data_IF_956344186390
#
_entry.id   IF_956344186390
#
_cell.length_a   1.000
_cell.length_b   1.000
_cell.length_c   1.000
_cell.angle_alpha   90.00
_cell.angle_beta   90.00
_cell.angle_gamma   90.00
#
_symmetry.space_group_name_H-M   'P 1'
#
loop_
_entity.id
_entity.type
_entity.pdbx_description
1 polymer ?
#
# COMPACT_ATOMS: atom_id res chain seq x y z
N UNK A 1 -9.52 35.82 -20.83
CA UNK A 1 -8.63 35.28 -19.79
C UNK A 1 -7.56 34.18 -21.03
N UNK A 2 -6.52 33.56 -21.00
CA UNK A 2 -5.90 32.78 -21.82
C UNK A 2 -5.72 31.52 -20.88
N UNK A 3 -6.06 30.45 -22.03
CA UNK A 3 -6.22 29.23 -21.72
C UNK A 3 -5.06 28.51 -21.57
N UNK A 4 -4.43 27.90 -20.92
CA UNK A 4 -3.12 27.36 -20.70
C UNK A 4 -3.55 25.87 -20.81
N UNK A 5 -3.38 24.96 -21.77
CA UNK A 5 -3.21 24.03 -21.78
C UNK A 5 -1.97 23.15 -21.57
N UNK A 6 -2.02 22.04 -20.56
CA UNK A 6 -0.85 21.12 -20.28
C UNK A 6 -1.03 19.65 -20.54
N UNK A 7 -0.20 18.82 -20.39
CA UNK A 7 -0.55 17.42 -20.77
C UNK A 7 0.38 16.75 -19.43
N UNK A 8 -0.68 15.79 -19.04
CA UNK A 8 -0.52 15.15 -17.63
C UNK A 8 0.09 14.03 -17.96
N UNK A 9 1.38 13.69 -17.99
CA UNK A 9 1.87 12.36 -17.98
C UNK A 9 2.24 11.80 -16.68
N UNK A 10 1.17 11.61 -15.63
CA UNK A 10 1.44 11.28 -14.24
C UNK A 10 -0.02 10.62 -13.99
N UNK A 11 -0.98 10.94 -15.10
CA UNK A 11 -2.37 10.49 -14.85
C UNK A 11 -3.32 11.41 -13.36
N UNK A 12 -2.85 12.13 -12.78
CA UNK A 12 -3.39 12.61 -10.98
C UNK A 12 -2.37 11.86 -10.52
N UNK A 13 -1.47 11.33 -10.42
CA UNK A 13 -0.39 10.24 -9.53
C UNK A 13 -1.30 9.22 -9.79
N UNK A 14 -0.89 8.73 -10.76
CA UNK A 14 -1.84 7.47 -10.95
C UNK A 14 -3.23 7.29 -10.89
N UNK A 15 -4.18 8.45 -10.37
CA UNK A 15 -5.58 8.36 -9.94
C UNK A 15 -6.47 7.74 -10.76
N UNK A 16 -5.98 8.72 -12.35
CA UNK A 16 -7.09 8.82 -13.55
C UNK A 16 -6.57 8.04 -14.60
N UNK A 17 -6.99 6.59 -14.14
CA UNK A 17 -6.74 5.40 -15.10
C UNK A 17 -7.87 5.75 -16.40
N UNK A 18 -8.41 5.97 -16.78
CA UNK A 18 -9.42 6.82 -17.87
C UNK A 18 -9.18 7.90 -18.71
N UNK A 19 -8.16 9.07 -17.57
CA UNK A 19 -8.10 10.15 -17.83
C UNK A 19 -8.86 11.43 -17.32
N UNK A 20 -8.44 12.57 -17.73
CA UNK A 20 -9.63 13.70 -17.16
C UNK A 20 -11.00 13.30 -17.57
N UNK A 21 -11.83 13.26 -16.91
CA UNK A 21 -13.69 13.76 -17.25
C UNK A 21 -14.00 12.84 -18.13
N UNK A 22 -13.62 11.62 -18.14
CA UNK A 22 -14.43 10.55 -19.15
C UNK A 22 -15.49 10.12 -18.87
N UNK A 23 -16.27 10.32 -19.76
CA UNK A 23 -17.51 10.61 -19.85
C UNK A 23 -18.94 9.48 -18.88
N UNK A 24 -18.22 8.39 -19.12
CA UNK A 24 -18.89 6.57 -18.19
C UNK A 24 -18.52 7.10 -17.08
N UNK A 25 -17.31 7.93 -16.55
CA UNK A 25 -17.17 8.30 -14.69
C UNK A 25 -18.07 9.78 -14.54
N UNK A 26 -18.02 10.71 -15.71
CA UNK A 26 -19.04 11.68 -14.75
C UNK A 26 -20.45 11.31 -14.81
N UNK A 27 -21.33 10.07 -15.73
CA UNK A 27 -22.86 9.68 -16.16
C UNK A 27 -22.51 9.24 -14.84
N UNK A 28 -21.56 8.03 -14.29
CA UNK A 28 -22.34 7.27 -13.08
C UNK A 28 -21.87 8.15 -12.06
N UNK A 29 -21.35 9.14 -11.63
CA UNK A 29 -21.85 10.01 -10.61
C UNK A 29 -22.74 10.85 -10.41
N UNK A 30 -22.90 11.14 -11.42
CA UNK A 30 -24.63 11.94 -11.65
C UNK A 30 -25.46 10.83 -11.27
N UNK A 31 -25.42 9.39 -11.81
CA UNK A 31 -26.51 9.22 -11.11
C UNK A 31 -26.64 8.30 -10.55
N UNK A 32 -25.71 8.27 -9.46
CA UNK A 32 -25.31 8.15 -7.93
C UNK A 32 -26.50 9.09 -7.51
N UNK A 33 -25.66 10.48 -7.83
CA UNK A 33 -26.29 11.87 -7.10
C UNK A 33 -27.37 11.78 -7.24
N UNK A 34 -28.51 11.52 -8.32
CA UNK A 34 -29.65 11.56 -8.82
C UNK A 34 -31.06 10.51 -8.21
N UNK A 35 -30.05 9.30 -7.61
CA UNK A 35 -30.12 7.86 -7.58
C UNK A 35 -31.48 7.83 -6.41
N UNK A 36 -31.13 8.91 -5.70
CA UNK A 36 -32.41 9.31 -4.31
C UNK A 36 -31.26 8.47 -2.96
N UNK A 37 -30.39 7.41 -3.18
CA UNK A 37 -30.17 6.41 -2.39
C UNK A 37 -29.20 7.80 -1.03
N UNK A 38 -29.03 7.26 -0.35
CA UNK A 38 -28.47 7.53 0.53
C UNK A 38 -26.15 7.59 0.27
N UNK A 39 -26.04 8.97 0.14
CA UNK A 39 -24.45 9.01 0.14
C UNK A 39 -23.73 8.08 1.15
N UNK A 40 -24.27 8.59 2.05
CA UNK A 40 -23.24 8.36 3.62
C UNK A 40 -24.39 7.08 4.34
N UNK A 41 -23.97 6.72 4.58
CA UNK A 41 -24.24 5.43 5.75
C UNK A 41 -23.46 5.03 6.81
N UNK A 42 -23.42 5.02 8.30
CA UNK A 42 -23.15 3.99 9.29
C UNK A 42 -23.35 2.96 9.23
N UNK A 43 -22.43 1.88 8.98
CA UNK A 43 -22.73 0.49 9.32
C UNK A 43 -24.46 -0.46 8.29
N UNK A 44 -24.31 0.62 7.29
CA UNK A 44 -25.44 -0.06 6.27
C UNK A 44 -24.70 -0.07 4.66
N UNK A 45 -25.28 -0.74 4.26
CA UNK A 45 -24.75 -1.35 2.66
C UNK A 45 -25.61 -0.24 1.28
N UNK A 46 -25.62 -0.26 0.69
CA UNK A 46 -26.02 0.20 -0.39
C UNK A 46 -26.27 -0.74 -2.05
N UNK A 47 -27.13 -0.82 -2.49
CA UNK A 47 -27.21 -1.97 -3.41
C UNK A 47 -26.11 -1.79 -4.61
N UNK A 48 -25.50 -0.37 -4.68
CA UNK A 48 -24.29 0.04 -5.73
C UNK A 48 -22.90 -0.62 -4.51
N UNK A 49 -23.02 -0.48 -3.41
CA UNK A 49 -22.01 -1.21 -2.76
C UNK A 49 -21.86 -2.21 -2.63
N UNK A 50 -22.76 -3.11 -2.62
CA UNK A 50 -23.02 -4.58 -3.06
C UNK A 50 -22.37 -4.84 -4.04
N UNK A 51 -23.08 -4.75 -5.11
CA UNK A 51 -22.36 -4.40 -6.56
C UNK A 51 -21.06 -4.61 -6.82
N UNK A 52 -20.51 -3.50 -6.57
CA UNK A 52 -18.97 -2.98 -6.15
C UNK A 52 -18.52 -4.17 -5.92
N UNK A 53 -18.49 -4.70 -4.72
CA UNK A 53 -17.90 -5.49 -3.86
C UNK A 53 -17.59 -7.04 -4.23
N UNK A 54 -18.63 -7.01 -4.95
CA UNK A 54 -18.95 -8.58 -5.48
C UNK A 54 -18.02 -8.43 -6.94
N UNK A 55 -18.10 -7.51 -7.23
CA UNK A 55 -17.64 -7.05 -8.65
C UNK A 55 -15.76 -7.37 -8.34
N UNK A 56 -15.69 -6.61 -7.15
CA UNK A 56 -14.23 -6.43 -6.91
C UNK A 56 -13.32 -7.96 -6.53
N UNK A 57 -14.47 -8.61 -5.52
CA UNK A 57 -13.86 -9.86 -5.14
C UNK A 57 -13.46 -11.11 -6.24
N UNK A 58 -14.73 -11.09 -7.41
CA UNK A 58 -14.44 -12.19 -8.45
C UNK A 58 -12.93 -11.48 -9.12
N UNK A 59 -12.67 -10.27 -9.51
CA UNK A 59 -11.30 -9.98 -9.78
C UNK A 59 -10.06 -10.78 -8.53
N UNK A 60 -10.04 -10.96 -7.84
CA UNK A 60 -8.72 -11.41 -6.91
C UNK A 60 -8.94 -12.86 -7.12
N UNK A 61 -7.65 -13.89 -6.39
CA UNK A 61 -7.28 -14.71 -6.93
C UNK A 61 -8.49 -15.74 -5.96
N UNK A 62 -8.52 -17.60 -6.11
CA UNK A 62 -9.42 -17.79 -5.34
C UNK A 62 -11.19 -17.24 -5.89
N UNK A 63 -11.73 -16.17 -6.83
CA UNK A 63 -12.90 -15.67 -6.61
C UNK A 63 -13.09 -14.80 -5.19
N UNK A 64 -12.18 -14.37 -4.88
CA UNK A 64 -12.05 -13.60 -3.41
C UNK A 64 -12.82 -14.35 -2.22
N UNK A 65 -12.99 -15.72 -2.23
CA UNK A 65 -13.58 -17.07 -1.67
C UNK A 65 -12.68 -16.83 0.22
N UNK A 66 -11.28 -16.46 0.02
CA UNK A 66 -10.78 -16.01 1.12
C UNK A 66 -10.58 -14.80 1.55
N UNK A 67 -11.02 -14.13 0.95
CA UNK A 67 -10.67 -12.45 1.33
C UNK A 67 -12.48 -12.08 1.72
N UNK A 68 -11.89 -10.95 2.37
CA UNK A 68 -13.25 -9.83 3.00
C UNK A 68 -13.04 -8.47 2.65
N UNK A 69 -13.97 -7.92 2.37
CA UNK A 69 -13.47 -6.41 1.89
C UNK A 69 -14.17 -5.03 3.01
N UNK A 70 -12.87 -4.79 3.49
CA UNK A 70 -13.48 -3.51 4.47
C UNK A 70 -13.10 -2.13 3.36
N UNK A 71 -14.30 -1.45 3.34
CA UNK A 71 -14.27 -0.02 3.02
C UNK A 71 -13.58 0.68 4.14
N UNK A 72 -13.00 1.34 3.83
CA UNK A 72 -11.84 2.48 4.26
C UNK A 72 -12.27 3.89 4.37
N UNK A 73 -11.64 4.83 4.97
CA UNK A 73 -11.60 6.39 4.20
C UNK A 73 -11.17 6.36 3.16
N UNK A 74 -11.45 7.53 1.95
CA UNK A 74 -11.15 7.80 1.08
C UNK A 74 -10.00 7.72 0.34
N UNK A 75 -8.98 7.35 1.57
CA UNK A 75 -7.36 8.08 0.92
C UNK A 75 -6.77 6.38 1.01
N UNK A 76 -5.76 6.24 0.19
CA UNK A 76 -4.90 4.82 0.56
C UNK A 76 -4.45 4.95 1.76
N UNK A 77 -4.39 6.25 2.53
CA UNK A 77 -4.03 6.41 4.17
C UNK A 77 -4.69 5.40 4.73
N UNK A 78 -6.00 5.19 4.84
CA UNK A 78 -7.14 4.57 5.34
C UNK A 78 -6.84 3.24 5.46
N UNK A 79 -6.94 2.81 3.85
CA UNK A 79 -6.30 1.76 3.77
C UNK A 79 -5.01 0.78 4.56
N UNK A 80 -3.90 1.84 4.46
CA UNK A 80 -3.07 0.87 5.38
C UNK A 80 -3.40 0.50 6.89
N UNK A 81 -4.46 1.76 7.26
CA UNK A 81 -4.54 1.48 8.43
C UNK A 81 -5.53 0.97 9.09
N UNK A 82 -6.16 0.40 8.43
CA UNK A 82 -7.59 -0.59 8.38
C UNK A 82 -6.66 -1.91 7.93
N UNK A 83 -6.60 -2.30 7.70
CA UNK A 83 -5.10 -3.55 7.53
C UNK A 83 -4.15 -3.36 8.56
N UNK A 84 -3.52 -2.63 9.34
CA UNK A 84 -2.93 -2.85 10.52
C UNK A 84 -4.01 -2.97 11.59
N UNK A 85 -5.00 -2.21 12.01
CA UNK A 85 -5.92 -2.70 12.94
C UNK A 85 -6.44 -4.08 13.35
N UNK A 86 -7.19 -4.12 11.53
CA UNK A 86 -7.57 -5.70 11.85
C UNK A 86 -6.44 -7.27 12.39
N UNK A 87 -5.08 -6.60 12.07
CA UNK A 87 -3.98 -7.68 11.85
C UNK A 87 -3.88 -7.51 13.70
N UNK A 88 -4.11 -6.59 14.24
CA UNK A 88 -3.84 -5.99 15.86
C UNK A 88 -4.80 -7.14 16.44
N UNK A 89 -6.11 -6.97 15.85
CA UNK A 89 -7.38 -7.75 16.61
C UNK A 89 -7.47 -9.29 16.80
N UNK A 90 -6.90 -9.73 15.62
CA UNK A 90 -6.86 -10.95 14.96
C UNK A 90 -5.92 -11.63 15.95
N UNK A 91 -4.67 -10.93 16.50
CA UNK A 91 -3.26 -11.43 17.15
C UNK A 91 -3.60 -10.64 18.80
N UNK A 92 -3.98 -11.78 19.40
CA UNK A 92 -4.28 -11.51 21.11
C UNK A 92 -2.75 -11.13 21.56
N UNK A 93 -3.71 -10.98 22.97
CA UNK A 93 -1.88 -9.61 23.68
C UNK A 93 -0.67 -10.25 23.93
N UNK A 94 -0.52 -11.58 23.72
CA UNK A 94 0.85 -12.19 23.87
C UNK A 94 1.88 -12.18 23.08
N UNK A 95 1.92 -11.30 22.08
CA UNK A 95 3.05 -11.01 20.81
C UNK A 95 2.29 -9.80 21.10
N UNK A 96 2.66 -9.13 21.37
CA UNK A 96 2.72 -7.52 21.79
C UNK A 96 3.86 -7.10 21.33
N UNK A 97 4.45 -6.92 20.06
CA UNK A 97 5.84 -5.94 19.39
C UNK A 97 5.37 -6.30 17.91
N UNK A 98 5.05 -5.34 17.56
CA UNK A 98 5.07 -4.66 16.18
C UNK A 98 3.65 -4.59 15.38
N UNK A 99 3.18 -3.57 16.18
CA UNK A 99 2.35 -3.26 15.48
C UNK A 99 1.91 -1.04 14.96
N UNK A 100 1.21 -0.94 13.55
CA UNK A 100 1.50 0.17 13.21
C UNK A 100 0.54 1.24 13.21
N UNK A 101 0.73 2.28 14.08
CA UNK A 101 -0.41 3.27 14.09
C UNK A 101 -0.73 3.74 12.64
N UNK A 102 -1.38 4.29 11.97
CA UNK A 102 -1.77 5.60 11.51
C UNK A 102 -2.68 6.78 11.80
N UNK A 103 -2.20 8.07 11.86
CA UNK A 103 -2.65 8.59 12.48
C UNK A 103 -3.33 9.90 11.08
N UNK A 104 -4.09 10.89 11.54
CA UNK A 104 -4.60 11.73 10.56
C UNK A 104 -3.50 12.23 9.60
N UNK A 105 -4.14 13.07 8.60
CA UNK A 105 -3.05 13.40 7.36
C UNK A 105 -2.12 14.64 7.61
N UNK A 106 -2.83 15.11 9.11
CA UNK A 106 -2.06 16.30 9.46
C UNK A 106 -1.02 15.41 11.10
N UNK A 107 -1.35 14.20 11.21
CA UNK A 107 -0.15 13.48 11.83
C UNK A 107 1.33 13.35 11.20
N UNK A 108 2.46 13.91 12.10
CA UNK A 108 3.76 13.55 11.95
C UNK A 108 4.47 11.82 11.90
N UNK A 109 3.41 11.39 12.01
CA UNK A 109 3.82 9.97 12.48
C UNK A 109 3.78 8.77 10.70
N UNK A 110 2.70 9.43 9.93
CA UNK A 110 2.80 9.30 8.96
C UNK A 110 3.87 9.49 7.96
N UNK A 111 4.85 10.24 8.21
CA UNK A 111 5.98 10.31 7.75
C UNK A 111 6.74 8.96 7.62
N UNK A 112 6.61 8.19 9.09
CA UNK A 112 7.73 7.28 9.64
C UNK A 112 7.65 6.02 8.50
N UNK A 113 6.72 6.12 7.98
CA UNK A 113 6.28 5.38 6.83
C UNK A 113 6.65 5.27 5.25
N UNK A 114 6.79 6.22 5.44
CA UNK A 114 7.31 7.16 4.03
C UNK A 114 8.87 6.78 3.70
N UNK A 115 10.05 6.23 2.94
CA UNK A 115 10.96 5.41 3.27
C UNK A 115 12.25 6.68 3.31
N UNK A 116 11.35 7.77 3.11
CA UNK A 116 12.31 9.26 2.04
C UNK A 116 12.12 9.91 3.46
N UNK A 117 13.38 10.25 3.34
CA UNK A 117 13.65 10.89 5.05
C UNK A 117 13.69 12.50 5.38
N UNK A 118 13.03 13.38 3.91
CA UNK A 118 12.95 14.21 3.80
C UNK A 118 10.87 14.80 4.53
N UNK A 119 10.54 13.75 4.41
CA UNK A 119 8.96 13.97 5.07
C UNK A 119 9.27 13.74 6.60
N UNK A 120 10.41 13.23 6.78
CA UNK A 120 10.12 13.06 8.61
C UNK A 120 11.67 13.90 8.97
N UNK A 121 12.52 14.77 8.39
CA UNK A 121 13.58 15.06 8.95
C UNK A 121 13.20 16.72 9.88
N UNK A 122 11.87 17.12 9.59
CA UNK A 122 11.57 18.04 10.77
C UNK A 122 10.87 17.48 11.78
N UNK A 123 10.45 16.04 12.43
CA UNK A 123 9.89 15.64 13.29
C UNK A 123 10.53 14.91 14.33
N UNK A 124 11.30 15.65 15.48
CA UNK A 124 11.59 14.74 16.36
C UNK A 124 10.94 13.66 17.17
N UNK A 125 11.69 12.98 17.54
CA UNK A 125 10.89 11.72 17.91
C UNK A 125 10.45 10.86 17.72
N UNK A 126 10.18 10.66 16.20
CA UNK A 126 9.43 9.88 14.99
C UNK A 126 10.12 8.10 15.20
N UNK A 127 10.81 7.74 15.81
CA UNK A 127 11.38 6.70 15.79
C UNK A 127 10.29 5.16 16.53
N UNK A 128 10.06 4.46 15.45
CA UNK A 128 8.43 3.39 16.18
C UNK A 128 9.26 2.51 16.02
N UNK A 129 10.15 2.00 17.34
CA UNK A 129 10.72 1.00 17.45
C UNK A 129 10.21 -0.38 16.59
N UNK A 130 8.86 -0.04 16.70
CA UNK A 130 8.13 -1.84 16.36
C UNK A 130 8.00 -1.59 14.46
N UNK A 131 8.65 -0.62 13.95
CA UNK A 131 8.64 -0.82 12.41
C UNK A 131 9.76 -0.73 12.00
N UNK A 132 10.28 -1.84 10.95
CA UNK A 132 11.67 -1.53 10.35
C UNK A 132 11.36 -1.58 8.79
N UNK A 133 12.78 -1.30 8.33
CA UNK A 133 12.33 -0.45 6.50
C UNK A 133 13.91 -1.55 5.76
N UNK A 134 13.40 -2.53 5.07
CA UNK A 134 14.55 -3.53 4.91
C UNK A 134 15.33 -2.56 3.81
N UNK A 135 16.54 -3.43 3.48
CA UNK A 135 17.31 -2.67 1.68
C UNK A 135 16.18 -2.97 0.81
N UNK A 136 15.92 -1.75 0.06
CA UNK A 136 15.38 -1.87 -0.91
C UNK A 136 16.36 -2.19 -2.40
N UNK A 137 15.47 -2.61 -3.70
CA UNK A 137 16.02 -3.36 -4.61
C UNK A 137 15.89 -1.55 -5.40
N UNK A 138 17.08 -0.59 -5.59
CA UNK A 138 16.87 -0.12 -6.76
C UNK A 138 17.98 -0.68 -7.82
N UNK A 139 16.87 -1.36 -8.59
CA UNK A 139 17.25 -2.01 -9.57
C UNK A 139 17.27 -0.86 -10.93
N UNK A 140 17.39 0.14 -10.35
CA UNK A 140 17.57 2.03 -11.27
C UNK A 140 18.26 2.43 -11.20
N UNK A 141 18.69 2.53 -9.94
CA UNK A 141 20.28 3.20 -9.73
C UNK A 141 21.49 2.56 -10.32
N UNK A 142 21.96 3.41 -11.28
CA UNK A 142 23.12 3.44 -12.28
C UNK A 142 23.47 2.05 -12.81
N UNK A 143 24.13 1.02 -11.59
CA UNK A 143 23.97 0.03 -11.74
C UNK A 143 23.26 -1.10 -12.51
N UNK A 144 22.21 -0.58 -13.15
CA UNK A 144 21.24 -1.47 -14.16
C UNK A 144 21.74 -1.35 -15.55
N UNK A 145 22.52 -0.95 -15.76
CA UNK A 145 23.46 -0.76 -16.90
C UNK A 145 23.94 -2.79 -17.46
N UNK A 146 24.16 -3.81 -16.49
CA UNK A 146 24.16 -5.02 -16.56
C UNK A 146 23.29 -5.77 -15.94
N UNK A 147 22.82 -6.81 -16.56
CA UNK A 147 21.47 -7.50 -15.98
C UNK A 147 22.43 -8.81 -15.33
N UNK A 148 23.78 -8.37 -14.87
CA UNK A 148 24.05 -9.13 -13.59
C UNK A 148 24.13 -8.52 -12.50
N UNK A 149 24.30 -7.18 -12.50
CA UNK A 149 24.23 -6.49 -11.75
C UNK A 149 22.95 -6.85 -10.97
N UNK A 150 21.80 -6.66 -11.75
CA UNK A 150 20.63 -6.70 -11.48
C UNK A 150 20.36 -7.87 -10.79
N UNK A 151 20.38 -8.78 -11.37
CA UNK A 151 20.37 -10.38 -10.74
C UNK A 151 21.27 -10.43 -9.71
N UNK A 152 22.23 -10.72 -9.43
CA UNK A 152 23.23 -10.60 -8.17
C UNK A 152 22.13 -9.42 -6.87
N UNK A 153 21.49 -7.88 -7.41
CA UNK A 153 21.10 -7.36 -6.23
C UNK A 153 19.88 -8.39 -6.04
N UNK A 154 18.73 -8.62 -6.99
CA UNK A 154 17.94 -9.28 -6.21
C UNK A 154 18.12 -10.41 -5.20
N UNK A 155 19.38 -11.26 -5.73
CA UNK A 155 19.86 -12.20 -4.85
C UNK A 155 20.29 -12.10 -3.84
N UNK A 156 21.11 -10.90 -3.36
CA UNK A 156 21.26 -10.40 -1.86
C UNK A 156 20.94 -10.02 -1.20
N UNK A 157 19.75 -9.30 -2.07
CA UNK A 157 18.36 -8.87 -0.86
C UNK A 157 17.29 -9.83 -0.69
N UNK A 158 16.90 -10.64 -1.48
CA UNK A 158 16.14 -11.64 -1.12
C UNK A 158 16.74 -12.39 0.21
N UNK A 159 18.29 -12.79 -0.21
CA UNK A 159 18.77 -13.35 1.09
C UNK A 159 19.06 -12.67 2.43
N UNK A 160 19.13 -11.64 2.41
CA UNK A 160 18.99 -10.46 3.21
C UNK A 160 17.30 -11.07 4.19
N UNK A 161 16.31 -10.06 3.67
CA UNK A 161 15.11 -10.19 3.60
C UNK A 161 14.56 -11.96 4.88
N UNK A 162 15.13 -12.90 4.10
CA UNK A 162 15.07 -14.45 4.24
C UNK A 162 15.76 -14.44 5.95
N UNK A 163 17.48 -13.80 6.36
CA UNK A 163 18.09 -14.28 6.87
C UNK A 163 17.25 -12.94 8.47
N UNK A 164 16.45 -11.93 7.79
CA UNK A 164 16.32 -11.07 8.84
C UNK A 164 15.05 -11.75 9.55
N UNK A 165 14.26 -12.50 8.50
CA UNK A 165 13.31 -13.27 9.31
C UNK A 165 12.79 -14.86 10.06
N UNK A 166 13.89 -15.51 9.34
CA UNK A 166 14.72 -16.92 9.94
C UNK A 166 15.56 -16.64 11.19
N UNK A 167 16.54 -16.09 10.82
CA UNK A 167 17.77 -16.00 12.01
C UNK A 167 17.60 -16.05 13.24
N UNK A 168 17.55 -16.56 14.17
CA UNK A 168 16.86 -16.33 15.46
C UNK A 168 18.12 -15.60 16.26
N UNK A 169 19.06 -15.27 15.68
CA UNK A 169 20.69 -14.40 16.05
C UNK A 169 20.34 -12.75 15.27
N UNK A 170 19.37 -12.65 14.13
CA UNK A 170 18.49 -11.34 13.26
C UNK A 170 18.97 -10.42 14.14
N UNK A 171 18.19 -10.21 15.74
CA UNK A 171 17.53 -9.05 16.55
C UNK A 171 17.00 -8.91 16.16
N UNK A 172 16.52 -9.24 15.16
CA UNK A 172 14.86 -9.23 14.76
C UNK A 172 13.90 -10.08 15.44
N UNK A 173 12.73 -9.46 16.08
CA UNK A 173 11.00 -10.33 16.19
C UNK A 173 10.67 -10.39 14.83
N UNK A 174 10.43 -11.70 14.61
CA UNK A 174 8.94 -12.20 13.79
C UNK A 174 8.06 -11.50 13.39
N UNK A 175 8.18 -10.69 12.27
CA UNK A 175 6.56 -9.28 11.88
C UNK A 175 5.95 -10.52 11.59
N UNK A 176 4.57 -9.18 12.35
CA UNK A 176 2.92 -9.91 12.20
C UNK A 176 2.69 -9.83 10.71
N UNK A 177 3.67 -9.17 10.31
CA UNK A 177 2.63 -9.05 8.83
C UNK A 177 3.81 -8.15 7.86
N UNK A 178 3.88 -8.08 6.44
CA UNK A 178 4.79 -7.73 6.01
C UNK A 178 3.96 -7.18 4.34
N UNK A 179 4.56 -5.74 4.96
CA UNK A 179 3.56 -4.69 3.54
C UNK A 179 4.91 -4.43 2.24
N UNK A 180 4.25 -4.76 1.72
CA UNK A 180 5.04 -4.49 -0.29
C UNK A 180 4.45 -3.67 -0.88
N UNK A 181 5.14 -2.86 -1.79
CA UNK A 181 4.38 -2.79 -3.02
C UNK A 181 5.01 -3.22 -4.07
N UNK A 182 3.93 -3.98 -5.42
CA UNK A 182 4.42 -4.53 -6.04
C UNK A 182 5.36 -3.97 -7.29
N UNK A 183 5.55 -2.71 -7.40
CA UNK A 183 6.02 -1.71 -7.87
C UNK A 183 5.96 -0.84 -7.09
N UNK A 184 7.18 0.02 -6.36
CA UNK A 184 7.23 0.84 -5.70
C UNK A 184 6.72 1.87 -6.62
N UNK A 185 5.46 3.10 -5.87
CA UNK A 185 5.22 4.19 -6.92
C UNK A 185 6.62 5.40 -6.84
N UNK A 186 6.35 6.04 -5.72
CA UNK A 186 6.85 7.34 -5.45
C UNK A 186 8.26 7.12 -4.98
N UNK A 187 8.88 5.73 -4.69
CA UNK A 187 10.46 5.25 -5.01
C UNK A 187 11.25 5.45 -6.01
N UNK A 188 10.26 5.25 -7.00
CA UNK A 188 11.39 5.71 -8.48
C UNK A 188 10.80 4.55 -9.45
N UNK A 189 9.23 4.17 -9.19
CA UNK A 189 8.95 2.86 -10.23
C UNK A 189 9.82 1.84 -10.04
N UNK A 190 9.71 1.71 -8.71
CA UNK A 190 11.22 -0.13 -8.53
C UNK A 190 10.06 -1.32 -8.74
N UNK A 191 10.53 -1.65 -9.82
CA UNK A 191 9.61 -3.63 -9.52
C UNK A 191 10.41 -4.31 -8.35
N UNK A 192 9.40 -4.27 -7.48
CA UNK A 192 9.76 -5.46 -6.37
C UNK A 192 10.30 -7.15 -6.97
N UNK A 193 11.26 -7.17 -6.28
CA UNK A 193 11.48 -8.86 -6.41
C UNK A 193 10.36 -9.64 -6.42
N UNK A 194 10.33 -10.82 -7.72
CA UNK A 194 8.96 -11.76 -6.97
C UNK A 194 9.46 -12.71 -6.07
N UNK A 195 11.06 -12.77 -5.84
CA UNK A 195 11.15 -14.00 -5.13
C UNK A 195 10.93 -13.56 -3.46
N UNK A 196 10.88 -12.15 -3.49
CA UNK A 196 10.54 -11.54 -1.68
C UNK A 196 9.04 -11.40 -1.41
N UNK A 197 8.23 -11.20 -3.10
CA UNK A 197 6.64 -11.69 -2.38
C UNK A 197 6.62 -12.90 -2.02
N UNK A 198 7.52 -14.02 -2.87
CA UNK A 198 6.96 -15.66 -2.68
C UNK A 198 7.56 -15.79 -1.43
N UNK A 199 8.53 -15.18 -0.98
CA UNK A 199 8.90 -15.95 0.51
C UNK A 199 8.00 -15.13 1.47
N UNK A 200 7.29 -13.98 1.46
CA UNK A 200 6.58 -13.45 2.32
C UNK A 200 4.74 -14.17 2.10
N UNK A 201 4.48 -14.99 0.98
CA UNK A 201 3.19 -15.55 0.84
C UNK A 201 3.55 -16.78 1.55
N UNK A 202 4.82 -17.36 1.77
CA UNK A 202 4.80 -18.85 2.27
C UNK A 202 4.58 -19.35 3.88
N UNK A 203 3.81 -17.87 4.48
CA UNK A 203 3.69 -18.57 5.68
C UNK A 203 2.33 -17.77 6.13
#
# INVERSE_FOLDING_TARGET
>A
MKVIVTIDCLAGAGTLALGHNHPDILQSIQNVITSGLPLHTLDLTTPLKDEFSEYLLSLLPSQGKEYCLQFCGPSGADASRSRDQAGEETHRPQRRDQFLRRLPWDDPRRAVRDRHLSPKAAINGLALPEVQFPAVSSATSTAARWELAVTAGVKALTYYFDNLINDVESGVRKPAAVDLEAVQGEGGVNPGPCRVAAAASAK
#
